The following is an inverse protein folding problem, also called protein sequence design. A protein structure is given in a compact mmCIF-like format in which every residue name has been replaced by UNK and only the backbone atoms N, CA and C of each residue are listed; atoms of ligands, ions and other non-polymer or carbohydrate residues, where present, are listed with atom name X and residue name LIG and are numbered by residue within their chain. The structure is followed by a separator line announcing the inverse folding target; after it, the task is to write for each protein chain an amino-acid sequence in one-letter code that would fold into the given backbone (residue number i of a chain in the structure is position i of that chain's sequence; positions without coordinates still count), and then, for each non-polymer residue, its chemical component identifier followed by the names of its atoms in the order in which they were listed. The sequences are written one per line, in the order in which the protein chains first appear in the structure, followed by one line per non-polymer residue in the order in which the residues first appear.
data_IF_348125861648
#
_entry.id   IF_348125861648
#
_cell.length_a   1.000
_cell.length_b   1.000
_cell.length_c   1.000
_cell.angle_alpha   90.00
_cell.angle_beta   90.00
_cell.angle_gamma   90.00
#
_symmetry.space_group_name_H-M   'P 1'
#
loop_
_entity.id
_entity.type
_entity.pdbx_description
1 polymer ?
#
# COMPACT_ATOMS: atom_id res chain seq x y z
N UNK A 1 16.47 17.89 -5.65
CA UNK A 1 16.11 16.76 -5.02
C UNK A 1 14.52 16.25 -4.85
N UNK A 2 14.46 15.59 -5.53
CA UNK A 2 12.75 15.16 -5.44
C UNK A 2 12.48 14.13 -4.50
N UNK A 3 11.57 14.63 -3.80
CA UNK A 3 11.37 13.99 -1.90
C UNK A 3 11.18 13.04 -2.65
N UNK A 4 11.86 12.04 -2.07
CA UNK A 4 11.08 10.40 -2.88
C UNK A 4 10.10 10.08 -1.27
N UNK A 5 8.97 9.98 -1.72
CA UNK A 5 7.74 9.60 -0.96
C UNK A 5 7.30 8.44 -0.94
N UNK A 6 7.22 7.72 0.02
CA UNK A 6 6.73 6.74 -0.35
C UNK A 6 5.22 6.63 -0.24
N UNK A 7 4.93 5.43 -1.39
CA UNK A 7 3.58 5.45 -1.92
C UNK A 7 3.12 4.07 -1.52
N UNK A 8 1.44 3.81 -0.99
CA UNK A 8 0.82 2.85 -1.11
C UNK A 8 -0.69 2.92 -1.49
N UNK A 9 -1.23 2.49 -1.71
CA UNK A 9 -2.61 2.58 -1.99
C UNK A 9 -3.10 1.35 -1.49
N UNK A 10 -4.49 1.78 -1.15
CA UNK A 10 -5.41 1.05 -0.45
C UNK A 10 -7.02 1.00 -0.74
N UNK A 11 -7.67 -0.30 -0.36
CA UNK A 11 -9.19 0.09 -0.92
C UNK A 11 -10.10 -0.53 -0.04
N UNK A 12 -9.98 -0.21 1.59
CA UNK A 12 -10.82 -0.49 2.81
C UNK A 12 -12.35 -0.70 2.06
N UNK A 13 -12.79 -1.56 3.03
CA UNK A 13 -14.28 -1.88 3.09
C UNK A 13 -14.76 -0.37 4.16
N UNK A 14 -14.54 0.07 5.01
CA UNK A 14 -14.39 1.34 5.84
C UNK A 14 -13.54 2.03 6.00
N UNK A 15 -13.94 3.48 6.34
CA UNK A 15 -12.76 4.77 6.43
C UNK A 15 -11.85 4.30 7.68
N UNK A 16 -10.66 4.19 6.98
CA UNK A 16 -9.58 3.55 8.45
C UNK A 16 -8.65 4.58 8.41
N UNK A 17 -8.69 5.56 7.75
CA UNK A 17 -7.14 6.41 7.24
C UNK A 17 -7.08 7.20 8.80
N UNK A 18 -7.83 7.34 9.71
CA UNK A 18 -7.95 7.92 11.03
C UNK A 18 -7.57 7.11 12.17
N UNK A 19 -7.47 5.85 11.74
CA UNK A 19 -7.61 5.08 12.76
C UNK A 19 -5.89 4.48 12.82
N UNK A 20 -5.54 4.12 11.19
CA UNK A 20 -3.78 3.95 10.97
C UNK A 20 -3.27 5.32 10.82
N UNK A 21 -3.15 6.47 10.62
CA UNK A 21 -2.77 7.76 10.75
C UNK A 21 -1.01 7.64 11.45
N UNK A 22 -1.92 7.59 12.43
CA UNK A 22 -0.61 7.69 13.86
C UNK A 22 0.29 6.27 14.35
N UNK A 23 -0.23 5.61 13.61
CA UNK A 23 0.37 3.98 13.87
C UNK A 23 1.53 4.42 12.69
N UNK A 24 1.33 4.90 11.46
CA UNK A 24 2.53 4.94 10.18
C UNK A 24 3.12 6.17 10.39
N UNK A 25 2.69 6.92 10.89
CA UNK A 25 3.69 8.06 11.66
C UNK A 25 4.72 7.97 13.00
N UNK A 26 4.31 7.04 13.95
CA UNK A 26 4.96 6.73 14.63
C UNK A 26 5.75 5.68 14.44
N UNK A 27 5.72 5.03 13.01
CA UNK A 27 6.83 3.72 12.51
C UNK A 27 7.80 4.59 11.53
N UNK A 28 7.81 5.36 10.92
CA UNK A 28 8.14 6.13 9.60
C UNK A 28 8.46 7.88 10.45
N UNK A 29 9.00 8.11 11.35
CA UNK A 29 9.26 9.24 11.47
C UNK A 29 9.99 10.14 10.62
N UNK A 30 10.81 9.58 10.16
CA UNK A 30 12.10 10.26 9.16
C UNK A 30 11.83 10.07 7.68
N UNK A 31 10.33 9.28 7.46
CA UNK A 31 10.32 9.10 5.90
C UNK A 31 9.05 10.08 5.63
N UNK A 32 8.77 10.53 4.20
CA UNK A 32 7.44 10.82 3.92
C UNK A 32 7.03 10.16 3.10
N UNK A 33 5.76 10.06 3.98
CA UNK A 33 4.60 8.50 2.95
C UNK A 33 3.48 9.05 2.60
N UNK A 34 2.70 8.53 1.67
CA UNK A 34 1.29 8.90 0.96
C UNK A 34 0.57 8.05 1.66
N UNK A 35 -0.84 7.40 1.84
CA UNK A 35 -1.44 6.05 1.81
C UNK A 35 -2.62 6.32 1.77
N UNK A 36 -2.75 6.14 0.16
CA UNK A 36 -4.18 6.72 -0.59
C UNK A 36 -5.11 5.78 -0.24
N UNK A 37 -6.14 5.71 0.02
CA UNK A 37 -7.56 5.14 -0.31
C UNK A 37 -8.03 5.74 -1.53
N UNK A 38 -7.78 4.57 -2.83
CA UNK A 38 -8.86 4.47 -3.89
C UNK A 38 -10.19 4.92 -4.04
N UNK A 39 -11.11 4.46 -3.60
CA UNK A 39 -12.38 4.59 -3.32
C UNK A 39 -12.96 5.58 -2.66
N UNK A 40 -12.37 6.17 -1.80
CA UNK A 40 -12.70 7.26 -0.81
C UNK A 40 -12.13 8.80 -1.55
N UNK A 41 -10.75 8.50 -2.78
CA UNK A 41 -10.29 9.77 -3.12
C UNK A 41 -9.52 10.87 -2.06
N UNK A 42 -9.21 9.94 -0.56
CA UNK A 42 -8.54 10.04 0.34
C UNK A 42 -7.46 10.21 0.68
N UNK A 43 -6.26 10.83 0.96
CA UNK A 43 -4.91 10.03 1.39
C UNK A 43 -4.42 10.51 2.82
N UNK A 44 -3.95 9.61 3.44
CA UNK A 44 -2.48 10.74 4.75
C UNK A 44 -1.41 10.85 3.91
N UNK A 45 -1.46 12.05 4.35
CA UNK A 45 -0.02 12.53 3.95
C UNK A 45 0.91 12.83 5.28
N UNK A 46 1.78 12.52 5.31
CA UNK A 46 3.44 12.60 6.19
C UNK A 46 4.44 13.00 5.65
N UNK A 47 4.34 13.98 6.43
CA UNK A 47 6.08 14.56 6.37
C UNK A 47 6.54 15.17 7.39
N UNK A 48 7.92 15.08 8.03
CA UNK A 48 8.40 15.76 9.30
C UNK A 48 8.53 15.11 10.63
N UNK A 49 7.40 13.67 10.89
CA UNK A 49 6.64 13.65 11.63
C UNK A 49 5.11 14.16 12.24
N UNK A 50 4.70 15.33 11.09
CA UNK A 50 2.76 15.12 11.30
C UNK A 50 2.45 14.99 10.05
N UNK A 51 1.27 14.49 10.33
CA UNK A 51 0.43 13.46 9.34
C UNK A 51 -1.03 14.49 9.11
N UNK A 52 -1.60 14.39 8.00
CA UNK A 52 -2.90 14.87 7.62
C UNK A 52 -3.71 13.66 6.90
N UNK A 53 -4.64 14.28 7.08
CA UNK A 53 -5.71 13.04 6.35
C UNK A 53 -6.18 14.36 5.30
N UNK A 54 -6.36 14.38 3.76
CA UNK A 54 -7.11 15.44 2.71
C UNK A 54 -7.60 14.41 1.75
N UNK A 55 -8.76 14.99 1.06
CA UNK A 55 -9.14 14.75 -0.14
C UNK A 55 -8.39 15.28 -1.11
N UNK A 56 -8.23 14.15 -2.22
CA UNK A 56 -7.89 14.22 -3.67
C UNK A 56 -8.74 14.79 -4.14
N UNK A 57 -8.12 15.93 -5.40
CA UNK A 57 -8.77 16.26 -6.46
C UNK A 57 -8.29 15.22 -7.82
N UNK A 58 -9.41 15.51 -8.58
CA UNK A 58 -9.12 14.47 -9.86
C UNK A 58 -8.26 14.44 -10.43
N UNK A 59 -6.92 15.27 -10.15
CA UNK A 59 -5.57 15.60 -11.05
C UNK A 59 -4.56 15.01 -10.06
N UNK A 60 -4.87 14.87 -8.97
CA UNK A 60 -3.89 14.39 -7.92
C UNK A 60 -4.11 13.34 -7.57
N UNK A 61 -5.31 12.42 -7.57
CA UNK A 61 -5.72 11.35 -7.87
C UNK A 61 -5.18 10.15 -9.17
N UNK A 62 -5.19 11.01 -9.68
CA UNK A 62 -4.75 10.25 -11.24
C UNK A 62 -2.76 9.98 -11.23
N UNK A 63 -2.49 11.55 -10.85
CA UNK A 63 -0.76 11.62 -10.94
C UNK A 63 -0.44 10.67 -9.86
N UNK A 64 -1.57 10.29 -8.48
CA UNK A 64 -0.89 9.26 -7.42
C UNK A 64 -0.71 7.27 -7.65
N UNK A 65 -2.29 7.57 -8.81
CA UNK A 65 -2.55 6.29 -9.51
C UNK A 65 -1.26 5.72 -10.53
N UNK A 66 -0.65 6.66 -10.92
CA UNK A 66 0.13 6.39 -12.24
C UNK A 66 1.60 6.30 -11.18
N UNK A 67 2.04 6.72 -9.91
CA UNK A 67 2.90 6.28 -9.09
C UNK A 67 3.45 4.96 -9.17
N UNK A 68 2.37 4.04 -9.51
CA UNK A 68 2.62 2.74 -8.99
C UNK A 68 2.57 1.85 -9.67
N UNK A 69 3.85 1.82 -10.80
CA UNK A 69 4.56 1.54 -11.23
C UNK A 69 5.39 -0.12 -10.84
N UNK A 70 5.87 -1.03 -11.02
CA UNK A 70 6.53 -2.36 -10.97
C UNK A 70 7.49 -1.68 -10.61
N UNK A 71 7.91 -1.24 -9.54
CA UNK A 71 8.96 -0.75 -9.24
C UNK A 71 10.85 -1.70 -8.81
N UNK A 72 11.57 -1.72 -8.86
CA UNK A 72 12.63 -2.17 -8.08
C UNK A 72 12.28 -3.38 -7.09
N UNK A 73 11.84 -2.35 -6.00
CA UNK A 73 11.27 -2.72 -4.85
C UNK A 73 10.15 -4.28 -5.07
N UNK A 74 9.43 -4.26 -5.75
CA UNK A 74 8.55 -4.94 -6.42
C UNK A 74 8.96 -6.46 -7.30
N UNK A 75 9.95 -5.58 -7.71
CA UNK A 75 10.59 -7.55 -8.02
C UNK A 75 11.24 -8.02 -7.33
N UNK A 76 12.57 -7.34 -6.04
CA UNK A 76 12.99 -8.04 -5.29
C UNK A 76 11.95 -8.80 -4.27
N UNK A 77 10.50 -8.22 -4.28
CA UNK A 77 9.64 -8.63 -3.31
C UNK A 77 9.23 -10.14 -3.56
N UNK A 78 8.88 -10.14 -5.17
CA UNK A 78 8.41 -11.92 -6.01
C UNK A 78 9.77 -12.11 -5.98
N UNK A 79 10.98 -11.79 -5.79
CA UNK A 79 12.04 -13.12 -5.98
C UNK A 79 12.38 -13.50 -4.65
N UNK A 80 12.20 -12.72 -3.24
CA UNK A 80 12.47 -13.23 -2.08
C UNK A 80 11.18 -14.31 -1.81
N UNK A 81 9.85 -13.81 -1.93
CA UNK A 81 9.01 -14.63 -2.11
C UNK A 81 8.70 -16.24 -3.05
N UNK A 82 9.50 -16.09 -4.16
CA UNK A 82 9.42 -17.18 -5.13
C UNK A 82 10.82 -17.98 -4.37
N UNK A 83 11.54 -17.52 -3.82
CA UNK A 83 12.83 -18.36 -3.66
C UNK A 83 12.63 -19.05 -2.11
N UNK A 84 11.79 -18.29 -1.21
CA UNK A 84 11.72 -18.72 0.21
C UNK A 84 10.43 -19.81 -0.14
N UNK A 85 9.52 -19.78 -0.96
CA UNK A 85 8.31 -20.30 -0.66
C UNK A 85 8.35 -22.22 -1.39
N UNK A 86 8.28 -23.05 -0.50
CA UNK A 86 7.98 -24.03 -0.31
C UNK A 86 6.98 -25.14 -1.21
N UNK A 87 7.38 -25.40 -2.32
CA UNK A 87 6.01 -25.32 -3.50
C UNK A 87 5.39 -26.53 -3.22
N UNK A 88 5.83 -27.39 -2.53
CA UNK A 88 5.11 -29.00 -1.83
C UNK A 88 3.79 -28.34 -0.59
N UNK A 89 4.31 -27.11 -0.21
CA UNK A 89 3.26 -27.07 1.09
C UNK A 89 2.23 -25.77 0.77
N UNK A 90 1.96 -25.83 -1.33
CA UNK A 90 1.32 -24.57 -1.52
C UNK A 90 -0.25 -24.86 -1.65
N UNK A 91 -1.48 -24.42 -0.85
CA UNK A 91 -2.52 -24.41 -0.87
C UNK A 91 -3.77 -23.79 -1.37
N UNK A 92 -3.65 -23.48 -2.28
CA UNK A 92 -4.42 -22.46 -2.55
C UNK A 92 -6.12 -22.11 -2.12
N UNK A 93 -6.99 -23.84 -1.55
CA UNK A 93 -7.95 -23.25 -0.59
C UNK A 93 -7.77 -22.74 0.81
N UNK A 94 -6.68 -23.32 1.42
CA UNK A 94 -6.09 -22.53 2.89
C UNK A 94 -6.23 -21.00 2.58
N UNK A 95 -5.47 -20.52 1.29
CA UNK A 95 -5.40 -19.33 1.17
C UNK A 95 -6.74 -18.47 1.51
N UNK A 96 -7.51 -19.31 0.39
CA UNK A 96 -8.74 -18.21 0.47
C UNK A 96 -9.43 -18.49 1.42
N UNK A 97 -9.41 -19.43 2.12
CA UNK A 97 -10.22 -18.96 3.32
C UNK A 97 -9.53 -18.42 4.28
N UNK A 98 -8.51 -18.43 4.37
CA UNK A 98 -7.63 -17.29 5.33
C UNK A 98 -8.03 -16.05 4.92
N UNK A 99 -7.91 -15.46 3.49
CA UNK A 99 -7.52 -14.47 3.20
C UNK A 99 -8.70 -14.30 1.97
N UNK A 100 -9.88 -13.67 2.15
CA UNK A 100 -10.87 -13.79 0.78
C UNK A 100 -10.30 -12.80 -0.20
N UNK A 101 -10.40 -13.38 -1.32
CA UNK A 101 -9.69 -12.80 -2.85
C UNK A 101 -10.17 -11.64 -2.94
N UNK A 102 -11.46 -11.29 -2.77
CA UNK A 102 -11.29 -9.59 -2.98
C UNK A 102 -10.10 -8.61 -2.52
N UNK A 103 -9.70 -9.07 -1.49
CA UNK A 103 -8.63 -8.27 -0.85
C UNK A 103 -7.02 -8.35 -1.77
N UNK A 104 -7.03 -9.09 -2.15
CA UNK A 104 -5.76 -9.72 -3.54
C UNK A 104 -5.24 -8.83 -4.72
N UNK A 105 -5.80 -7.84 -5.05
CA UNK A 105 -5.85 -7.02 -5.87
C UNK A 105 -4.36 -6.33 -5.61
N UNK A 106 -4.10 -6.02 -4.10
CA UNK A 106 -2.85 -5.28 -3.93
C UNK A 106 -2.15 -6.08 -3.36
N UNK A 107 -2.10 -6.73 -3.36
CA UNK A 107 -1.19 -8.25 -3.35
C UNK A 107 0.23 -8.30 -4.70
N UNK A 108 1.82 -7.77 -3.86
CA UNK A 108 2.31 -7.80 -5.03
C UNK A 108 2.61 -8.75 -5.26
N UNK A 109 2.79 -10.62 -4.34
CA UNK A 109 3.11 -11.57 -4.57
C UNK A 109 2.36 -12.27 -5.17
N UNK A 110 0.60 -12.26 -5.23
CA UNK A 110 -0.16 -12.67 -6.16
C UNK A 110 -0.18 -12.17 -7.65
N UNK A 111 0.06 -11.07 -7.55
CA UNK A 111 0.04 -10.74 -9.48
C UNK A 111 1.13 -10.95 -10.69
#
# INVERSE_FOLDING_TARGET
MEEDFYYSSIEPDHNILPLIGSHFASRFKNQNFIIHDIKRKIAIFHSQGQWIIRELNSLENQSLLSCEEQGIYSNLWKTYFSSTTIKERTNSKLQKRMMPSRYWNHLTEIE
#
